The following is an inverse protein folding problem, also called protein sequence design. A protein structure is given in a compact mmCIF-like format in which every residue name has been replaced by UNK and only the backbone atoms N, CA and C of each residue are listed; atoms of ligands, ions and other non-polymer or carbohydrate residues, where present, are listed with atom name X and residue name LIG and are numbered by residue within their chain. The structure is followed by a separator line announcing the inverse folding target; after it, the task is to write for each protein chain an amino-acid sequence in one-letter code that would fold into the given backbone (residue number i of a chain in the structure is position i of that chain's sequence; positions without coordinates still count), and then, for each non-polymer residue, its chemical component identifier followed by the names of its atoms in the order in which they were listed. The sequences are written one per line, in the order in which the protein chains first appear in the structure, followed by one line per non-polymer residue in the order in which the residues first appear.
data_IF_607942227279
#
_entry.id   IF_607942227279
#
_cell.length_a   1.000
_cell.length_b   1.000
_cell.length_c   1.000
_cell.angle_alpha   90.00
_cell.angle_beta   90.00
_cell.angle_gamma   90.00
#
_symmetry.space_group_name_H-M   'P 1'
#
loop_
_entity.id
_entity.type
_entity.pdbx_description
1 polymer ?
#
# COMPACT_ATOMS: atom_id res chain seq x y z
N UNK A 1 14.76 11.18 2.44
CA UNK A 1 14.37 10.41 1.62
C UNK A 1 13.52 9.25 2.29
N UNK A 2 12.30 9.73 0.89
CA UNK A 2 11.31 8.71 0.88
C UNK A 2 10.93 7.77 0.53
N UNK A 3 10.79 6.34 1.19
CA UNK A 3 10.90 5.30 0.78
C UNK A 3 9.21 4.85 -0.26
N UNK A 4 9.50 4.33 -1.25
CA UNK A 4 8.49 4.46 -2.41
C UNK A 4 7.41 3.35 -1.40
N UNK A 5 7.89 2.61 -0.63
CA UNK A 5 6.77 1.56 0.15
C UNK A 5 5.72 2.55 0.98
N UNK A 6 6.33 3.59 1.40
CA UNK A 6 5.66 4.30 2.38
C UNK A 6 4.91 5.36 2.06
N UNK A 7 5.04 5.50 0.17
CA UNK A 7 3.85 6.14 -0.67
C UNK A 7 3.36 6.02 -0.80
N UNK A 8 3.24 4.45 -1.52
CA UNK A 8 2.27 3.71 -1.50
C UNK A 8 1.22 3.25 -0.68
N UNK A 9 1.58 3.19 0.80
CA UNK A 9 0.71 3.54 1.48
C UNK A 9 0.18 4.51 1.42
N UNK A 10 0.54 5.58 1.65
CA UNK A 10 0.08 6.84 1.96
C UNK A 10 -1.41 7.06 0.88
N UNK A 11 -0.15 7.01 -0.68
CA UNK A 11 -1.36 7.08 -1.91
C UNK A 11 -2.63 6.13 -1.60
N UNK A 12 -2.38 4.42 -1.22
CA UNK A 12 -3.37 3.82 -1.35
C UNK A 12 -4.31 3.80 -0.19
N UNK A 13 -4.11 4.26 0.91
CA UNK A 13 -4.93 4.90 2.09
C UNK A 13 -5.57 5.83 1.40
N UNK A 14 -4.95 6.86 1.32
CA UNK A 14 -6.30 8.24 0.10
C UNK A 14 -6.81 7.48 -0.69
N UNK A 15 -6.48 6.78 -1.32
CA UNK A 15 -7.27 6.34 -2.79
C UNK A 15 -8.26 5.66 -1.87
N UNK A 16 -7.89 4.95 -1.04
CA UNK A 16 -9.50 3.44 -0.61
C UNK A 16 -8.65 2.05 -1.25
N UNK A 17 -7.42 2.24 -1.50
CA UNK A 17 -7.04 0.84 -2.37
C UNK A 17 -6.69 -0.23 -1.34
N UNK A 18 -5.92 0.60 0.14
CA UNK A 18 -4.92 0.22 1.62
C UNK A 18 -6.14 0.58 2.10
N UNK A 19 -6.96 -0.14 2.78
CA UNK A 19 -8.09 -0.26 4.29
C UNK A 19 -7.09 -0.07 5.46
N UNK A 20 -7.87 0.62 6.19
CA UNK A 20 -7.36 1.00 7.44
C UNK A 20 -8.28 0.31 8.59
N UNK A 21 -8.10 -0.40 9.62
CA UNK A 21 -8.82 -1.17 10.35
C UNK A 21 -8.30 -0.72 11.75
N UNK A 22 -8.61 0.79 12.38
CA UNK A 22 -7.56 0.64 13.62
C UNK A 22 -6.09 1.12 13.42
N UNK A 23 -5.13 0.30 13.94
CA UNK A 23 -4.00 0.19 13.55
C UNK A 23 -3.75 -1.14 12.57
N UNK A 24 -4.55 -1.67 11.83
CA UNK A 24 -4.16 -2.58 10.83
C UNK A 24 -4.56 -2.23 9.41
N UNK A 25 -3.32 -2.38 8.49
CA UNK A 25 -3.40 -2.43 7.54
C UNK A 25 -3.59 -3.84 6.42
N UNK A 26 -4.60 -3.30 5.43
CA UNK A 26 -5.05 -4.69 4.48
C UNK A 26 -5.28 -3.79 2.87
N UNK A 27 -4.72 -4.83 2.23
CA UNK A 27 -4.87 -4.83 0.15
C UNK A 27 -5.60 -5.80 -0.06
N UNK A 28 -7.20 -5.91 0.06
CA UNK A 28 -7.79 -6.54 -0.86
C UNK A 28 -8.50 -7.54 0.96
N UNK A 29 -8.40 -8.89 0.58
CA UNK A 29 -8.08 -9.60 1.60
C UNK A 29 -6.68 -10.00 2.24
N UNK A 30 -5.53 -9.48 2.00
CA UNK A 30 -4.17 -9.67 2.31
C UNK A 30 -3.88 -8.81 3.57
N UNK A 31 -3.21 -9.08 4.37
CA UNK A 31 -3.12 -8.38 5.95
C UNK A 31 -1.53 -7.90 5.64
N UNK A 32 -1.41 -6.46 5.34
CA UNK A 32 -0.21 -6.11 5.10
C UNK A 32 0.83 -6.09 6.68
N UNK A 33 0.14 -5.95 7.97
CA UNK A 33 0.43 -5.20 8.81
C UNK A 33 -0.15 -4.47 9.56
N UNK A 34 0.35 -4.87 11.13
CA UNK A 34 0.10 -3.64 12.09
C UNK A 34 0.61 -2.78 12.38
N UNK A 35 -0.10 -1.17 11.97
CA UNK A 35 1.13 0.25 11.92
C UNK A 35 1.67 -0.09 10.25
N UNK A 36 2.00 1.69 10.40
CA UNK A 36 2.60 1.94 8.88
C UNK A 36 3.57 1.12 8.79
N UNK A 37 4.48 0.69 9.70
CA UNK A 37 5.86 0.35 9.90
C UNK A 37 6.04 -1.18 9.27
N UNK A 38 5.33 -1.69 9.51
CA UNK A 38 5.08 -3.12 9.72
C UNK A 38 4.68 -3.50 7.88
N UNK A 39 3.36 -2.64 7.47
CA UNK A 39 3.26 -2.76 6.50
C UNK A 39 3.82 -2.12 5.00
N UNK A 40 4.75 -1.52 5.93
CA UNK A 40 6.14 -0.62 4.51
C UNK A 40 7.21 -2.66 4.52
N UNK A 41 7.90 -2.53 5.65
CA UNK A 41 8.33 -3.74 5.42
C UNK A 41 7.96 -4.74 4.83
N UNK A 42 6.56 -5.21 4.83
CA UNK A 42 5.47 -6.52 3.94
C UNK A 42 5.81 -5.69 2.56
N UNK A 43 5.12 -4.48 1.90
CA UNK A 43 5.47 -4.26 1.07
C UNK A 43 7.27 -4.24 0.05
N UNK A 44 8.01 -4.02 1.28
CA UNK A 44 8.94 -3.77 0.34
C UNK A 44 9.56 -5.41 0.22
N UNK A 45 9.20 -6.81 0.91
CA UNK A 45 9.45 -8.07 1.03
C UNK A 45 8.90 -8.76 -0.43
N UNK A 46 7.63 -8.43 0.04
CA UNK A 46 6.61 -8.85 -1.16
C UNK A 46 6.06 -7.89 -2.25
N UNK A 47 7.56 -7.58 -3.27
CA UNK A 47 7.16 -7.15 -4.20
C UNK A 47 6.39 -7.10 -5.36
N UNK A 48 5.49 -8.09 -5.38
CA UNK A 48 4.81 -8.73 -6.44
C UNK A 48 3.27 -7.69 -6.00
N UNK A 49 2.48 -7.39 -4.13
CA UNK A 49 1.75 -6.98 -3.91
C UNK A 49 2.51 -5.20 -4.16
N UNK A 50 3.70 -5.34 -3.78
CA UNK A 50 3.53 -3.29 -3.74
C UNK A 50 3.54 -2.73 -5.43
N UNK A 51 3.79 -3.77 -6.50
CA UNK A 51 3.40 -3.56 -7.73
C UNK A 51 2.14 -3.53 -8.11
N UNK A 52 1.14 -4.52 -7.57
CA UNK A 52 -0.11 -4.45 -8.29
C UNK A 52 -0.50 -3.20 -6.99
N UNK A 53 -0.39 -2.68 -6.18
CA UNK A 53 -0.46 -1.71 -5.34
C UNK A 53 -0.35 -0.06 -6.29
N UNK A 54 0.94 -0.09 -6.67
CA UNK A 54 0.97 0.33 -8.03
C UNK A 54 0.46 0.74 -9.06
N UNK A 55 0.13 0.13 -9.75
CA UNK A 55 -0.73 -0.27 -10.40
C UNK A 55 -1.84 0.57 -10.80
N UNK A 56 -2.60 -0.13 -9.46
CA UNK A 56 -3.79 0.10 -8.98
C UNK A 56 -3.90 1.66 -8.93
N UNK A 57 -3.18 2.19 -7.83
CA UNK A 57 -2.85 4.07 -7.96
C UNK A 57 -2.81 4.29 -9.31
N UNK A 58 -1.89 4.10 -9.75
CA UNK A 58 -1.76 4.97 -11.55
C UNK A 58 -3.00 4.92 -12.35
N UNK A 59 -3.59 3.46 -12.25
CA UNK A 59 -5.08 3.50 -13.33
C UNK A 59 -5.79 4.81 -12.14
N UNK A 60 -6.05 4.41 -10.81
CA UNK A 60 -6.82 5.43 -10.02
C UNK A 60 -6.69 6.72 -10.46
N UNK A 61 -5.66 7.36 -10.41
CA UNK A 61 -5.12 8.85 -11.51
C UNK A 61 -4.99 8.91 -12.47
N UNK A 62 -5.43 7.75 -13.11
CA UNK A 62 -5.54 7.93 -14.96
C UNK A 62 -4.31 8.16 -15.74
N UNK A 63 -3.02 8.15 -14.57
CA UNK A 63 -1.85 8.18 -15.27
C UNK A 63 -1.68 6.93 -16.03
N UNK A 64 -1.08 7.39 -17.43
CA UNK A 64 -1.08 6.65 -18.28
C UNK A 64 0.49 5.55 -18.44
#
# INVERSE_FOLDING_TARGET
GISKEAELLKLGEKLGIIKKSGSWYAYKDIKLGQGKEQARKFLKEKKEIAKEIEEEIRKRLQLQ
#
